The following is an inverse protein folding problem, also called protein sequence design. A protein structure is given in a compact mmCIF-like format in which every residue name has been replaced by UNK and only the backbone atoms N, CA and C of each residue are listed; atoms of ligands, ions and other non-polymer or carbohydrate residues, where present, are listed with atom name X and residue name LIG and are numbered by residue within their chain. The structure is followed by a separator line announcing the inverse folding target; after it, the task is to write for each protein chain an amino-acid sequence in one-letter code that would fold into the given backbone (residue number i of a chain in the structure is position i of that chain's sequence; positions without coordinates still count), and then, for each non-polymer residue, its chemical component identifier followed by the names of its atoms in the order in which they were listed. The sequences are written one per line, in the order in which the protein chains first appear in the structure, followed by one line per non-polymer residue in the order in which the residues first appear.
data_IF_125194669165
#
_entry.id   IF_125194669165
#
_cell.length_a   1.000
_cell.length_b   1.000
_cell.length_c   1.000
_cell.angle_alpha   90.00
_cell.angle_beta   90.00
_cell.angle_gamma   90.00
#
_symmetry.space_group_name_H-M   'P 1'
#
loop_
_entity.id
_entity.type
_entity.pdbx_description
1 polymer ?
#
# COMPACT_ATOMS: atom_id res chain seq x y z
N UNK A 1 6.24 -12.76 -23.03
CA UNK A 1 7.32 -11.36 -22.41
C UNK A 1 8.10 -11.93 -21.61
N UNK A 2 8.79 -10.77 -21.96
CA UNK A 2 9.93 -10.85 -20.79
C UNK A 2 10.18 -9.71 -20.05
N UNK A 3 9.16 -9.33 -19.13
CA UNK A 3 9.14 -8.06 -18.42
C UNK A 3 10.18 -7.84 -16.92
N UNK A 4 10.68 -6.87 -16.95
CA UNK A 4 11.54 -6.21 -15.89
C UNK A 4 10.94 -5.34 -14.99
N UNK A 5 10.53 -5.73 -13.35
CA UNK A 5 10.32 -5.07 -12.64
C UNK A 5 11.54 -4.46 -12.13
N UNK A 6 11.24 -2.82 -12.08
CA UNK A 6 12.77 -2.35 -11.12
C UNK A 6 11.42 -1.76 -9.92
N UNK A 7 12.26 -1.58 -8.73
CA UNK A 7 11.78 -1.23 -7.42
C UNK A 7 12.62 -0.80 -6.48
N UNK A 8 12.65 0.51 -5.83
CA UNK A 8 13.37 0.75 -4.72
C UNK A 8 13.31 0.26 -3.07
N UNK A 9 12.91 -0.96 -3.05
CA UNK A 9 12.30 -1.69 -1.41
C UNK A 9 13.49 -2.67 -1.23
N UNK A 10 13.37 -3.48 -0.23
CA UNK A 10 13.51 -4.62 -0.18
C UNK A 10 12.82 -5.45 -0.37
N UNK A 11 12.64 -6.63 -1.40
CA UNK A 11 11.96 -7.42 -2.07
C UNK A 11 11.02 -8.54 -0.81
N UNK A 12 12.29 -8.66 0.30
CA UNK A 12 12.19 -9.70 0.81
C UNK A 12 11.57 -9.21 2.25
N UNK A 13 11.45 -8.43 2.81
CA UNK A 13 12.07 -8.39 3.90
C UNK A 13 10.52 -6.84 4.24
N UNK A 14 10.34 -6.43 2.73
CA UNK A 14 9.53 -5.49 2.93
C UNK A 14 7.92 -6.36 3.02
N UNK A 15 7.19 -5.35 3.79
CA UNK A 15 5.20 -5.80 3.85
C UNK A 15 4.77 -6.32 1.99
N UNK A 16 4.12 -7.64 1.90
CA UNK A 16 3.62 -7.67 0.97
C UNK A 16 2.56 -6.81 0.35
N UNK A 17 2.90 -6.12 -0.97
CA UNK A 17 2.27 -4.87 -1.46
C UNK A 17 1.75 -5.12 -3.13
N UNK A 18 1.19 -4.40 -3.57
CA UNK A 18 0.76 -4.10 -4.94
C UNK A 18 2.09 -5.12 -6.20
N UNK A 19 3.57 -4.72 -6.21
CA UNK A 19 4.49 -5.36 -7.02
C UNK A 19 4.90 -6.38 -6.83
N UNK A 20 4.81 -7.29 -5.36
CA UNK A 20 4.58 -8.42 -4.81
C UNK A 20 3.51 -9.21 -6.08
N UNK A 21 2.21 -8.70 -6.10
CA UNK A 21 1.16 -9.41 -6.45
C UNK A 21 1.21 -9.52 -8.03
N UNK A 22 1.09 -8.27 -8.93
CA UNK A 22 1.39 -7.96 -10.04
C UNK A 22 2.83 -8.93 -10.49
N UNK A 23 3.53 -8.88 -10.18
CA UNK A 23 4.87 -9.50 -10.54
C UNK A 23 5.01 -11.04 -10.65
N UNK A 24 4.47 -11.75 -9.20
CA UNK A 24 4.20 -13.16 -9.80
C UNK A 24 2.14 -13.76 -10.25
N UNK A 25 1.30 -12.54 -10.77
CA UNK A 25 0.47 -12.79 -11.44
C UNK A 25 0.72 -13.17 -12.21
N UNK A 26 1.78 -12.19 -12.86
CA UNK A 26 2.29 -11.87 -14.64
C UNK A 26 2.89 -13.15 -14.57
N UNK A 27 4.16 -13.64 -13.78
CA UNK A 27 4.21 -15.37 -13.94
C UNK A 27 3.78 -16.03 -14.19
N UNK A 28 2.64 -16.30 -13.29
CA UNK A 28 1.02 -17.30 -13.49
C UNK A 28 0.30 -17.32 -14.63
N UNK A 29 0.77 -16.22 -15.67
CA UNK A 29 0.67 -15.50 -16.70
C UNK A 29 1.37 -16.18 -17.53
N UNK A 30 2.24 -16.85 -17.77
CA UNK A 30 3.34 -17.08 -18.38
C UNK A 30 4.22 -16.76 -19.36
N UNK A 31 4.03 -15.19 -18.75
CA UNK A 31 5.61 -14.03 -18.67
C UNK A 31 6.69 -14.34 -17.68
N UNK A 32 7.86 -14.36 -18.58
CA UNK A 32 9.31 -14.27 -17.47
C UNK A 32 9.26 -13.15 -17.20
N UNK A 33 9.06 -13.19 -15.93
CA UNK A 33 9.59 -11.97 -14.48
C UNK A 33 10.84 -11.96 -14.00
N UNK A 34 11.44 -10.75 -14.18
CA UNK A 34 12.84 -10.27 -13.70
C UNK A 34 12.53 -9.36 -12.91
N UNK A 35 12.90 -8.92 -11.28
CA UNK A 35 13.01 -8.29 -10.49
C UNK A 35 14.33 -7.60 -10.19
N UNK A 36 14.22 -6.45 -10.34
CA UNK A 36 15.43 -5.93 -9.84
C UNK A 36 15.16 -5.05 -8.12
N UNK A 37 15.72 -5.43 -7.17
CA UNK A 37 15.07 -4.71 -6.18
C UNK A 37 16.35 -3.89 -5.35
N UNK A 38 16.36 -3.25 -3.95
CA UNK A 38 16.65 -2.52 -3.25
C UNK A 38 17.16 -3.10 -2.22
N UNK A 39 18.16 -3.88 -1.38
CA UNK A 39 18.29 -4.08 -0.38
C UNK A 39 17.96 -3.02 1.04
N UNK A 40 17.40 -3.11 1.65
CA UNK A 40 17.32 -2.23 3.19
C UNK A 40 18.70 -2.74 3.81
N UNK A 41 18.77 -1.45 4.94
CA UNK A 41 20.16 -1.50 5.82
C UNK A 41 19.89 -1.94 7.00
N UNK A 42 18.34 -1.86 7.34
CA UNK A 42 18.04 -2.33 8.53
C UNK A 42 18.08 -3.86 8.59
N UNK A 43 17.48 -4.83 7.72
CA UNK A 43 17.79 -6.20 7.67
C UNK A 43 18.69 -6.65 7.71
N UNK A 44 19.48 -7.03 8.76
CA UNK A 44 20.86 -7.98 8.11
C UNK A 44 20.49 -9.47 7.86
N UNK A 45 19.48 -9.75 7.11
CA UNK A 45 19.70 -11.16 6.63
C UNK A 45 20.51 -11.15 5.42
N UNK A 46 20.65 -10.41 4.66
CA UNK A 46 20.91 -10.28 3.25
C UNK A 46 22.10 -9.04 3.29
N UNK A 47 23.43 -10.32 4.01
CA UNK A 47 24.85 -9.43 3.46
C UNK A 47 24.82 -9.44 1.78
N UNK A 48 24.39 -8.13 1.48
CA UNK A 48 24.65 -7.75 -0.55
C UNK A 48 26.18 -7.88 -0.35
N UNK A 49 27.12 -8.87 -0.53
CA UNK A 49 28.31 -9.00 -1.15
C UNK A 49 28.58 -7.87 -2.18
N UNK A 50 29.99 -8.09 -2.64
CA UNK A 50 30.23 -6.95 -3.98
C UNK A 50 30.10 -7.62 -4.95
N UNK A 51 28.83 -8.76 -5.23
CA UNK A 51 28.51 -9.73 -5.90
C UNK A 51 26.94 -9.53 -6.00
N UNK A 52 26.35 -9.86 -7.54
CA UNK A 52 25.09 -9.84 -7.91
C UNK A 52 24.24 -11.15 -7.37
N UNK A 53 23.46 -10.72 -6.25
CA UNK A 53 22.81 -12.07 -5.92
C UNK A 53 22.04 -12.41 -7.00
N UNK A 54 21.28 -13.47 -7.33
CA UNK A 54 20.33 -14.02 -8.44
C UNK A 54 19.37 -15.15 -7.68
N UNK A 55 17.89 -14.95 -7.20
CA UNK A 55 17.69 -15.68 -7.04
C UNK A 55 16.10 -16.52 -8.20
N UNK A 56 16.35 -17.64 -8.28
CA UNK A 56 15.31 -18.29 -9.52
C UNK A 56 14.26 -18.67 -8.78
N UNK A 57 12.89 -19.10 -9.33
CA UNK A 57 11.88 -19.64 -9.09
C UNK A 57 11.53 -18.63 -7.46
N UNK A 58 11.89 -18.13 -7.76
CA UNK A 58 10.74 -17.32 -6.27
C UNK A 58 9.70 -16.76 -6.51
N UNK A 59 8.83 -17.41 -5.04
CA UNK A 59 7.43 -16.47 -5.08
C UNK A 59 7.14 -16.51 -3.43
N UNK A 60 6.59 -15.44 -3.57
CA UNK A 60 5.69 -15.06 -1.73
C UNK A 60 4.85 -14.88 -1.51
N UNK A 61 3.92 -14.58 -2.68
CA UNK A 61 1.64 -14.49 -2.60
C UNK A 61 1.09 -15.63 -3.05
N UNK A 62 2.05 -16.29 -4.11
CA UNK A 62 1.23 -17.23 -4.99
C UNK A 62 2.50 -18.75 -5.00
N UNK A 63 1.80 -19.50 -4.69
CA UNK A 63 2.73 -20.78 -4.45
C UNK A 63 3.07 -21.02 -6.00
N UNK A 64 2.35 -21.07 -7.04
CA UNK A 64 2.32 -21.60 -8.42
C UNK A 64 3.05 -20.05 -8.93
N UNK A 65 3.63 -19.13 -8.75
CA UNK A 65 4.32 -18.68 -9.07
C UNK A 65 5.83 -18.57 -9.29
N UNK A 66 6.44 -17.77 -9.94
CA UNK A 66 8.17 -17.91 -10.45
C UNK A 66 8.49 -16.64 -11.05
N UNK A 67 8.96 -15.99 -10.04
CA UNK A 67 10.26 -14.87 -10.49
C UNK A 67 11.62 -15.22 -10.30
N UNK A 68 12.24 -14.25 -11.25
CA UNK A 68 13.82 -14.23 -11.47
C UNK A 68 14.42 -13.06 -10.04
N UNK A 69 14.22 -12.79 -9.14
CA UNK A 69 14.91 -12.00 -8.44
C UNK A 69 16.39 -11.70 -8.15
N UNK A 70 16.84 -10.62 -8.48
CA UNK A 70 18.19 -9.88 -8.99
C UNK A 70 18.03 -8.88 -7.64
N UNK A 71 19.56 -8.99 -6.75
CA UNK A 71 19.82 -8.09 -5.70
C UNK A 71 21.19 -7.83 -6.20
N UNK A 72 21.13 -6.06 -6.66
CA UNK A 72 22.64 -5.53 -6.82
C UNK A 72 23.29 -5.46 -5.67
N UNK A 73 24.78 -5.04 -6.26
CA UNK A 73 25.60 -5.21 -4.97
C UNK A 73 25.63 -3.96 -4.08
N UNK A 74 25.28 -3.83 -2.76
CA UNK A 74 25.22 -3.14 -2.00
C UNK A 74 25.94 -2.65 -0.94
N UNK A 75 26.06 -1.63 -0.12
CA UNK A 75 26.79 -1.74 0.95
C UNK A 75 25.62 -0.97 2.42
N UNK A 76 25.37 -2.49 3.04
CA UNK A 76 24.25 -2.62 4.20
C UNK A 76 25.14 -1.50 5.22
N UNK A 77 25.42 -0.09 5.10
CA UNK A 77 25.40 0.83 5.89
C UNK A 77 24.40 1.88 5.25
N UNK A 78 23.42 2.65 6.94
CA UNK A 78 22.89 3.51 6.87
C UNK A 78 23.01 4.71 5.97
N UNK A 79 22.41 5.70 5.16
CA UNK A 79 22.66 6.71 4.44
C UNK A 79 23.72 6.08 3.14
N UNK A 80 24.78 4.95 3.02
CA UNK A 80 25.47 4.39 2.24
C UNK A 80 24.57 3.53 0.71
N UNK A 81 23.65 2.68 1.57
CA UNK A 81 22.95 1.60 0.64
C UNK A 81 22.35 2.10 -0.74
N UNK A 82 21.47 3.24 -0.67
CA UNK A 82 20.89 3.69 -1.73
C UNK A 82 22.10 4.66 -2.77
N UNK A 83 23.18 5.20 -2.48
CA UNK A 83 24.48 5.46 -3.08
C UNK A 83 25.09 4.40 -3.63
N UNK A 84 25.29 3.39 -2.73
CA UNK A 84 26.00 2.08 -3.46
C UNK A 84 24.90 1.53 -4.73
N UNK A 85 23.83 1.46 -4.20
CA UNK A 85 22.86 1.08 -5.07
C UNK A 85 22.85 1.55 -6.28
N UNK A 86 22.90 2.92 -6.40
CA UNK A 86 22.71 3.91 -7.25
C UNK A 86 23.58 4.05 -8.45
N UNK A 87 25.22 3.21 -7.65
CA UNK A 87 26.64 3.23 -8.64
C UNK A 87 26.80 2.06 -9.47
N UNK A 88 25.85 0.88 -8.65
CA UNK A 88 26.17 -0.49 -9.30
C UNK A 88 24.52 -0.87 -10.31
N UNK A 89 23.15 -0.54 -10.03
CA UNK A 89 22.19 -0.80 -10.77
C UNK A 89 22.40 -0.35 -11.86
N UNK A 90 23.09 0.63 -12.72
CA UNK A 90 23.13 1.03 -13.79
C UNK A 90 23.58 -0.57 -14.57
N UNK A 91 24.65 -1.05 -14.45
CA UNK A 91 25.24 -2.29 -14.65
C UNK A 91 24.41 -3.16 -14.82
N UNK A 92 23.79 -3.85 -13.91
CA UNK A 92 22.82 -4.63 -13.26
C UNK A 92 21.81 -4.58 -14.71
N UNK A 93 21.20 -3.54 -14.68
CA UNK A 93 20.04 -2.69 -15.38
C UNK A 93 20.30 -3.48 -17.10
N UNK A 94 21.21 -2.95 -17.71
CA UNK A 94 21.84 -3.24 -18.55
C UNK A 94 22.04 -4.69 -19.36
N UNK A 95 22.99 -5.17 -18.18
CA UNK A 95 23.13 -6.83 -18.61
C UNK A 95 21.82 -7.59 -18.39
N UNK A 96 20.80 -7.38 -17.58
CA UNK A 96 19.79 -8.08 -17.20
C UNK A 96 18.59 -8.09 -18.43
N UNK A 97 18.64 -6.75 -18.75
CA UNK A 97 18.11 -6.37 -20.54
C UNK A 97 19.03 -7.49 -21.63
N UNK A 98 20.15 -7.07 -21.90
CA UNK A 98 20.61 -7.66 -22.61
C UNK A 98 20.60 -9.22 -23.22
N UNK A 99 20.62 -9.71 -21.31
CA UNK A 99 20.74 -11.28 -20.93
C UNK A 99 19.25 -11.96 -21.06
N UNK A 100 18.06 -11.19 -20.99
CA UNK A 100 17.03 -11.95 -20.55
C UNK A 100 16.17 -11.30 -22.23
N UNK A 101 16.72 -11.02 -22.90
CA UNK A 101 15.65 -10.32 -23.96
C UNK A 101 14.75 -9.26 -23.59
N UNK A 102 14.34 -8.76 -22.39
CA UNK A 102 13.19 -7.89 -21.65
C UNK A 102 12.57 -6.91 -22.77
N UNK A 103 11.35 -7.41 -23.02
CA UNK A 103 10.57 -6.39 -24.07
C UNK A 103 10.28 -5.36 -23.35
N UNK A 104 9.55 -5.30 -21.90
CA UNK A 104 8.90 -3.86 -21.30
C UNK A 104 9.51 -3.74 -20.00
N UNK A 105 9.71 -2.80 -19.85
CA UNK A 105 10.16 -2.34 -17.91
C UNK A 105 9.12 -1.83 -17.34
N UNK A 106 8.78 -1.92 -16.07
CA UNK A 106 7.98 -1.73 -15.19
C UNK A 106 8.20 -0.84 -13.98
N UNK A 107 8.36 0.33 -13.93
CA UNK A 107 9.15 0.51 -13.13
C UNK A 107 8.79 1.34 -12.03
N UNK A 108 8.87 1.38 -10.37
CA UNK A 108 8.11 1.73 -9.77
C UNK A 108 9.12 2.74 -8.96
N UNK A 109 10.74 2.88 -8.83
CA UNK A 109 11.30 3.76 -8.30
C UNK A 109 11.48 4.80 -9.06
N UNK A 110 11.84 5.96 -8.51
CA UNK A 110 11.74 7.20 -9.38
C UNK A 110 13.12 7.94 -9.15
N UNK A 111 13.87 7.88 -7.13
CA UNK A 111 14.69 8.42 -6.98
C UNK A 111 15.99 7.87 -6.96
N UNK A 112 16.19 6.41 -7.10
CA UNK A 112 18.03 6.37 -6.85
C UNK A 112 17.99 5.24 -8.20
N UNK A 113 16.99 4.73 -9.21
CA UNK A 113 17.17 4.08 -10.14
C UNK A 113 16.24 4.34 -11.48
N UNK A 114 15.19 5.19 -11.16
CA UNK A 114 14.32 5.92 -12.42
C UNK A 114 15.13 6.36 -13.78
N UNK A 115 16.13 7.17 -13.46
CA UNK A 115 17.18 8.28 -14.41
C UNK A 115 17.57 6.97 -15.11
N UNK A 116 18.58 6.09 -14.46
CA UNK A 116 19.05 5.05 -15.31
C UNK A 116 18.70 4.21 -15.71
N UNK A 117 17.34 3.88 -15.49
CA UNK A 117 16.40 3.10 -16.34
C UNK A 117 15.94 3.70 -17.36
N UNK A 118 15.52 5.23 -16.77
CA UNK A 118 15.07 5.71 -18.84
C UNK A 118 15.94 5.71 -19.83
N UNK A 119 17.51 6.07 -19.01
CA UNK A 119 18.67 6.06 -19.98
C UNK A 119 18.71 4.71 -21.00
N UNK A 120 18.65 3.79 -19.92
CA UNK A 120 19.45 2.39 -20.80
C UNK A 120 17.85 2.35 -21.71
N UNK A 121 16.89 2.24 -21.09
CA UNK A 121 15.59 1.96 -21.89
C UNK A 121 15.73 2.51 -23.80
N UNK A 122 16.09 3.78 -23.36
CA UNK A 122 16.46 4.67 -24.64
C UNK A 122 17.10 4.27 -25.52
N UNK A 123 18.29 3.89 -24.86
CA UNK A 123 19.48 3.37 -25.46
C UNK A 123 18.89 2.14 -26.62
N UNK A 124 18.66 1.60 -25.55
CA UNK A 124 17.73 -0.43 -26.13
C UNK A 124 16.44 -0.10 -26.83
N UNK A 125 15.65 0.61 -26.89
CA UNK A 125 14.44 1.02 -27.42
C UNK A 125 13.81 0.39 -26.69
N UNK A 126 13.78 0.10 -25.47
CA UNK A 126 12.75 -0.78 -24.60
C UNK A 126 11.85 0.47 -24.04
N UNK A 127 10.71 0.03 -23.74
CA UNK A 127 9.45 0.47 -23.67
C UNK A 127 8.98 0.91 -21.97
N UNK A 128 9.18 1.88 -20.82
CA UNK A 128 9.26 2.20 -19.62
C UNK A 128 7.77 2.76 -19.57
N UNK A 129 7.15 1.67 -18.73
CA UNK A 129 5.88 2.27 -17.95
C UNK A 129 5.86 2.66 -16.11
N UNK A 130 5.73 3.63 -16.22
CA UNK A 130 6.02 4.30 -14.27
C UNK A 130 5.20 3.81 -13.77
N UNK A 131 4.86 3.51 -12.48
CA UNK A 131 3.88 3.09 -11.67
C UNK A 131 3.92 3.97 -10.60
N UNK A 132 2.96 5.16 -10.21
CA UNK A 132 3.13 6.20 -9.45
C UNK A 132 2.47 5.61 -8.21
N UNK A 133 2.82 4.84 -7.40
CA UNK A 133 1.83 4.92 -6.08
C UNK A 133 2.09 6.04 -5.12
N UNK A 134 3.42 6.31 -4.34
CA UNK A 134 3.07 7.90 -4.00
C UNK A 134 4.20 9.32 -4.19
N UNK A 135 3.99 10.09 -3.75
CA UNK A 135 4.53 11.74 -3.96
C UNK A 135 5.98 10.97 -3.59
N UNK A 136 7.01 10.52 -3.96
CA UNK A 136 8.37 9.99 -3.70
C UNK A 136 9.49 10.81 -2.89
N UNK A 137 9.12 12.49 -3.73
CA UNK A 137 9.93 13.38 -2.84
C UNK A 137 9.32 14.00 -1.46
N UNK A 138 8.15 13.62 -1.43
CA UNK A 138 7.80 14.14 0.22
C UNK A 138 7.87 12.70 1.40
N UNK A 139 8.75 12.11 0.86
CA UNK A 139 9.11 10.68 1.96
C UNK A 139 10.80 11.41 1.97
N UNK A 140 10.89 12.40 1.18
CA UNK A 140 12.51 12.42 1.80
C UNK A 140 12.15 13.98 2.92
N UNK A 141 13.02 13.50 3.86
CA UNK A 141 13.47 13.98 5.07
C UNK A 141 14.48 15.23 4.76
N UNK A 142 15.42 15.48 4.08
CA UNK A 142 16.49 16.45 4.35
C UNK A 142 16.10 17.46 3.09
N UNK A 143 15.78 18.60 3.28
CA UNK A 143 15.51 19.88 2.31
C UNK A 143 16.29 19.50 0.91
N UNK A 144 17.25 20.12 1.17
CA UNK A 144 18.07 19.96 -0.19
C UNK A 144 18.11 18.49 -0.86
N UNK A 145 17.99 17.58 -0.49
CA UNK A 145 17.88 15.86 -0.97
C UNK A 145 16.48 16.05 -1.64
N UNK A 146 15.40 16.62 -0.92
CA UNK A 146 13.99 16.55 -1.17
C UNK A 146 13.94 17.73 -2.85
N UNK A 147 14.46 18.33 -2.74
CA UNK A 147 14.59 19.14 -4.06
C UNK A 147 15.34 18.31 -5.50
N UNK A 148 16.24 18.09 -4.93
CA UNK A 148 16.79 17.10 -6.09
C UNK A 148 16.02 15.42 -6.02
N UNK A 149 15.36 15.32 -5.21
CA UNK A 149 14.53 13.68 -5.74
C UNK A 149 13.27 14.69 -6.05
N UNK A 150 12.48 15.27 -5.97
CA UNK A 150 11.59 16.57 -6.44
C UNK A 150 11.95 16.07 -7.99
N UNK A 151 13.29 16.68 -8.39
CA UNK A 151 14.10 17.10 -9.51
C UNK A 151 13.94 15.42 -10.68
N UNK A 152 14.24 14.83 -9.78
CA UNK A 152 14.48 13.46 -10.43
C UNK A 152 13.18 12.82 -10.84
N UNK A 153 12.19 12.77 -9.81
CA UNK A 153 10.71 12.51 -10.23
C UNK A 153 10.14 13.18 -11.17
N UNK A 154 10.15 14.11 -11.29
CA UNK A 154 9.85 14.96 -12.63
C UNK A 154 10.69 14.37 -13.77
N UNK A 155 11.84 14.34 -13.99
CA UNK A 155 12.07 13.56 -14.91
C UNK A 155 11.94 12.46 -15.34
N UNK A 156 11.40 11.48 -14.25
CA UNK A 156 10.90 9.82 -14.95
C UNK A 156 9.52 10.16 -15.46
N UNK A 157 8.69 10.92 -14.70
CA UNK A 157 7.26 11.54 -15.08
C UNK A 157 7.53 11.84 -16.50
N UNK A 158 8.23 12.79 -16.61
CA UNK A 158 8.22 13.03 -18.51
C UNK A 158 8.82 12.73 -19.46
N UNK A 159 9.57 11.29 -18.70
CA UNK A 159 10.26 10.44 -20.08
C UNK A 159 9.68 9.30 -20.07
N UNK A 160 8.45 8.49 -18.83
CA UNK A 160 8.34 7.81 -19.54
C UNK A 160 7.08 7.34 -20.45
N UNK A 161 7.01 5.98 -21.22
CA UNK A 161 5.89 5.90 -22.21
C UNK A 161 4.49 6.39 -21.81
N UNK A 162 4.22 5.18 -20.47
CA UNK A 162 2.89 5.76 -20.03
C UNK A 162 3.32 5.84 -18.14
N UNK A 163 2.52 6.53 -17.31
CA UNK A 163 2.46 6.73 -16.06
C UNK A 163 1.30 6.43 -15.69
N UNK A 164 0.96 4.88 -14.67
CA UNK A 164 -0.01 4.85 -14.22
C UNK A 164 0.00 5.09 -12.67
N UNK A 165 -1.32 6.10 -12.29
CA UNK A 165 -1.40 6.27 -11.16
C UNK A 165 -2.49 5.52 -10.08
N UNK A 166 -2.49 5.73 -8.74
CA UNK A 166 -3.30 5.36 -7.94
C UNK A 166 -4.87 6.00 -8.02
N UNK A 167 -5.00 7.45 -8.03
CA UNK A 167 -5.79 8.00 -8.17
C UNK A 167 -6.01 9.34 -9.18
N UNK A 168 -6.98 9.77 -9.02
CA UNK A 168 -7.53 10.74 -10.25
C UNK A 168 -6.74 12.39 -10.00
N UNK A 169 -6.45 12.71 -8.42
CA UNK A 169 -5.18 13.69 -7.82
C UNK A 169 -4.06 13.16 -7.90
N UNK A 170 -3.11 12.03 -8.57
CA UNK A 170 -1.71 11.79 -8.39
C UNK A 170 -2.03 11.84 -9.64
N UNK A 171 -2.86 11.31 -10.56
CA UNK A 171 -2.84 12.13 -12.04
C UNK A 171 -2.31 13.38 -12.95
N UNK A 172 -3.59 14.40 -11.79
CA UNK A 172 -3.25 15.72 -11.69
C UNK A 172 -1.68 15.83 -11.31
N UNK A 173 -1.49 15.66 -10.66
CA UNK A 173 0.00 15.93 -10.00
C UNK A 173 1.31 15.29 -10.99
N UNK A 174 0.66 14.38 -11.68
CA UNK A 174 1.94 13.77 -12.62
C UNK A 174 2.04 14.88 -13.67
N UNK A 175 1.10 15.48 -14.15
CA UNK A 175 0.89 16.13 -15.71
C UNK A 175 1.52 17.95 -14.45
N UNK A 176 1.24 18.00 -13.53
CA UNK A 176 2.46 19.20 -12.96
C UNK A 176 3.61 18.97 -12.34
N UNK A 177 3.81 17.59 -12.66
CA UNK A 177 5.39 17.09 -12.55
C UNK A 177 5.89 17.14 -13.68
N UNK A 178 5.35 17.21 -14.95
CA UNK A 178 6.00 17.42 -15.96
C UNK A 178 5.35 16.12 -16.87
N UNK A 179 4.99 15.32 -16.63
CA UNK A 179 4.20 14.26 -17.04
C UNK A 179 3.17 15.03 -18.26
N UNK A 180 3.16 13.91 -20.20
CA UNK A 180 2.32 14.78 -21.05
C UNK A 180 1.41 13.61 -20.40
N UNK A 181 0.06 15.09 -21.09
CA UNK A 181 -1.69 14.27 -20.33
C UNK A 181 -2.06 12.72 -21.32
N UNK A 182 -0.98 12.50 -22.27
CA UNK A 182 -2.15 11.23 -23.14
C UNK A 182 -0.90 10.61 -22.50
N UNK A 183 0.34 10.66 -21.78
CA UNK A 183 0.75 9.38 -21.57
C UNK A 183 0.75 8.70 -20.04
N UNK A 184 -0.66 9.71 -19.13
CA UNK A 184 -0.71 9.55 -17.74
C UNK A 184 -2.62 8.64 -17.72
N UNK A 185 -2.18 7.76 -17.12
CA UNK A 185 -3.84 6.92 -17.11
C UNK A 185 -3.87 6.43 -15.47
N UNK A 186 -4.98 6.51 -15.05
CA UNK A 186 -5.52 6.00 -13.76
C UNK A 186 -5.77 4.03 -14.28
N UNK A 187 -4.87 3.87 -13.29
CA UNK A 187 -4.73 1.99 -12.87
C UNK A 187 -5.49 2.10 -11.27
N UNK A 188 -6.46 1.48 -11.16
CA UNK A 188 -6.77 0.95 -9.08
C UNK A 188 -5.83 0.38 -8.98
N UNK A 189 -5.84 0.42 -7.19
CA UNK A 189 -5.11 -0.46 -6.12
C UNK A 189 -5.86 -1.55 -6.19
N UNK A 190 -4.82 -2.59 -6.42
CA UNK A 190 -6.19 -4.00 -6.31
C UNK A 190 -5.78 -4.77 -4.64
N UNK A 191 -6.61 -5.66 -4.42
CA UNK A 191 -6.61 -6.39 -3.80
C UNK A 191 -6.02 -7.84 -3.41
N UNK A 192 -5.80 -9.02 -2.98
CA UNK A 192 -5.79 -10.24 -3.17
C UNK A 192 -7.49 -10.56 -2.58
N UNK A 193 -8.38 -10.76 -3.28
CA UNK A 193 -10.17 -11.06 -3.28
C UNK A 193 -9.80 -12.80 -2.43
N UNK A 194 -8.70 -13.59 -2.84
CA UNK A 194 -8.84 -14.90 -1.86
C UNK A 194 -8.30 -14.63 -0.64
N UNK A 195 -7.59 -13.93 -0.21
CA UNK A 195 -7.20 -13.86 1.12
C UNK A 195 -8.20 -12.54 1.92
N UNK A 196 -7.88 -11.48 1.11
CA UNK A 196 -9.60 -10.90 1.77
C UNK A 196 -10.46 -11.00 1.32
N UNK A 197 -11.24 -11.38 1.75
CA UNK A 197 -13.10 -11.41 1.51
C UNK A 197 -13.92 -11.78 2.94
N UNK A 198 -15.20 -11.69 2.92
CA UNK A 198 -16.30 -11.31 3.83
C UNK A 198 -15.88 -13.02 4.60
N UNK A 199 -15.49 -13.21 6.07
CA UNK A 199 -15.77 -14.65 7.06
C UNK A 199 -16.54 -14.32 7.83
N UNK A 200 -17.16 -15.50 8.20
CA UNK A 200 -17.79 -15.46 9.43
C UNK A 200 -17.13 -15.12 10.98
N UNK A 201 -17.81 -14.52 11.32
CA UNK A 201 -17.02 -13.84 12.87
C UNK A 201 -16.59 -15.22 13.84
N UNK A 202 -15.67 -15.75 13.76
CA UNK A 202 -15.39 -16.47 14.73
C UNK A 202 -14.97 -16.24 16.54
N UNK A 203 -16.32 -17.03 16.89
CA UNK A 203 -16.85 -16.43 18.34
C UNK A 203 -15.70 -16.75 19.34
N UNK A 204 -14.93 -18.01 19.08
CA UNK A 204 -14.08 -18.21 19.86
C UNK A 204 -12.67 -16.87 19.87
N UNK A 205 -12.73 -16.93 18.71
CA UNK A 205 -11.45 -15.74 18.88
C UNK A 205 -11.67 -14.27 19.29
N UNK A 206 -12.97 -14.15 18.89
CA UNK A 206 -13.46 -12.93 19.94
C UNK A 206 -13.41 -12.93 21.46
N UNK A 207 -13.87 -14.09 21.80
CA UNK A 207 -13.63 -14.37 23.49
C UNK A 207 -12.34 -14.29 23.93
N UNK A 208 -11.26 -14.70 22.69
CA UNK A 208 -9.88 -14.75 22.91
C UNK A 208 -9.16 -13.62 23.33
N UNK A 209 -9.80 -12.73 22.53
CA UNK A 209 -9.39 -10.82 23.30
C UNK A 209 -10.55 -10.17 24.20
N UNK A 210 -11.56 -10.86 24.79
CA UNK A 210 -11.92 -10.17 25.83
C UNK A 210 -12.99 -9.59 25.34
N UNK A 211 -14.06 -10.10 23.86
CA UNK A 211 -14.91 -9.22 22.98
C UNK A 211 -16.12 -9.47 23.36
N UNK A 212 -17.22 -9.41 23.88
CA UNK A 212 -18.48 -10.19 24.55
C UNK A 212 -19.58 -9.60 22.83
N UNK A 213 -20.50 -10.71 23.10
CA UNK A 213 -21.64 -10.82 21.60
C UNK A 213 -21.71 -9.02 21.67
N UNK A 214 -21.80 -9.24 22.66
CA UNK A 214 -22.77 -7.60 22.66
C UNK A 214 -21.99 -6.23 22.46
N UNK A 215 -20.59 -6.47 22.45
CA UNK A 215 -19.81 -5.27 21.93
C UNK A 215 -19.76 -4.83 20.51
N UNK A 216 -19.91 -3.58 20.52
CA UNK A 216 -19.78 -3.09 18.74
C UNK A 216 -18.16 -2.67 18.48
N UNK A 217 -17.70 -3.46 17.84
CA UNK A 217 -15.87 -3.58 17.18
C UNK A 217 -15.95 -2.74 15.99
N UNK A 218 -14.87 -2.00 16.47
CA UNK A 218 -14.00 -0.98 15.38
C UNK A 218 -12.00 -0.94 15.31
N UNK A 219 -12.46 -1.33 14.05
CA UNK A 219 -11.13 -1.95 13.57
C UNK A 219 -10.31 -0.64 12.72
N UNK A 220 -8.47 -0.61 13.12
CA UNK A 220 -7.98 0.47 12.47
C UNK A 220 -6.65 -0.71 12.41
N UNK A 221 -6.35 -0.48 11.05
CA UNK A 221 -4.97 -1.62 10.80
C UNK A 221 -4.43 -1.23 9.63
N UNK A 222 -3.12 -0.97 9.78
CA UNK A 222 -1.83 -0.58 9.64
C UNK A 222 -0.90 0.24 10.48
N UNK A 223 0.51 0.32 9.35
CA UNK A 223 1.23 1.24 10.47
C UNK A 223 1.05 2.30 11.06
N UNK A 224 1.26 2.48 12.18
CA UNK A 224 0.84 3.42 13.36
C UNK A 224 1.53 4.57 13.04
N UNK A 225 1.77 5.64 12.15
CA UNK A 225 2.27 6.77 12.04
C UNK A 225 1.66 7.36 12.59
N UNK A 226 2.54 8.82 13.13
CA UNK A 226 2.24 9.93 13.67
C UNK A 226 0.65 10.70 13.36
N UNK A 227 0.72 10.76 11.78
CA UNK A 227 -0.51 11.05 11.12
C UNK A 227 -1.57 10.12 11.17
N UNK A 228 -1.67 9.30 12.06
CA UNK A 228 -2.62 7.80 11.86
C UNK A 228 -3.75 8.50 12.15
N UNK A 229 -3.85 9.01 12.92
CA UNK A 229 -5.12 10.35 13.60
C UNK A 229 -5.52 9.06 15.09
N UNK A 230 -4.68 8.25 15.47
CA UNK A 230 -5.06 7.52 16.73
C UNK A 230 -5.26 7.83 17.71
N UNK A 231 -4.04 9.04 17.63
CA UNK A 231 -4.31 9.79 19.69
C UNK A 231 -5.48 10.73 19.55
N UNK A 232 -5.84 11.14 18.46
CA UNK A 232 -7.16 12.16 18.83
C UNK A 232 -8.18 10.50 19.13
N UNK A 233 -8.60 9.72 18.50
CA UNK A 233 -9.76 8.55 18.71
C UNK A 233 -9.39 8.22 20.30
N UNK A 234 -8.41 8.24 20.65
CA UNK A 234 -7.67 7.16 22.13
C UNK A 234 -7.90 8.43 22.88
N UNK A 235 -8.00 9.72 22.87
CA UNK A 235 -7.71 10.76 23.73
C UNK A 235 -9.17 11.27 23.96
N UNK A 236 -10.56 11.05 22.85
CA UNK A 236 -11.74 11.51 22.52
C UNK A 236 -12.80 9.93 23.16
N UNK A 237 -11.90 8.74 23.89
CA UNK A 237 -12.56 7.62 23.63
C UNK A 237 -13.84 7.17 24.56
N UNK A 238 -13.92 8.42 25.59
CA UNK A 238 -14.94 8.17 26.41
C UNK A 238 -16.10 9.02 25.61
N UNK A 239 -15.61 9.92 24.93
CA UNK A 239 -16.93 10.24 23.93
C UNK A 239 -17.60 9.66 23.40
N UNK A 240 -16.71 8.55 22.73
CA UNK A 240 -17.35 7.05 22.00
C UNK A 240 -18.74 6.64 22.89
N UNK A 241 -18.10 6.35 24.34
CA UNK A 241 -18.38 5.73 25.37
C UNK A 241 -20.12 6.13 25.76
N UNK A 242 -20.34 7.65 25.85
CA UNK A 242 -21.21 8.16 26.34
C UNK A 242 -22.35 7.48 25.82
N UNK A 243 -22.96 7.58 24.20
CA UNK A 243 -23.98 6.82 23.25
C UNK A 243 -24.23 5.17 24.02
N UNK A 244 -22.86 4.64 24.26
CA UNK A 244 -22.77 3.16 24.07
C UNK A 244 -21.39 2.61 24.75
N UNK A 245 -21.55 2.10 25.90
CA UNK A 245 -20.82 1.33 26.89
C UNK A 245 -19.87 0.25 25.97
N UNK A 246 -20.38 -0.36 25.44
CA UNK A 246 -20.02 -1.52 25.04
C UNK A 246 -19.11 -1.61 23.42
N UNK A 247 -18.01 -1.21 23.81
CA UNK A 247 -17.29 -0.53 22.35
C UNK A 247 -15.76 -0.97 22.74
N UNK A 248 -15.37 -2.17 21.49
CA UNK A 248 -13.95 -2.35 21.50
C UNK A 248 -13.71 -1.57 20.33
N UNK A 249 -12.09 -1.07 20.84
CA UNK A 249 -11.47 -0.77 19.39
C UNK A 249 -10.15 -2.00 19.18
N UNK A 250 -9.87 -2.46 18.06
CA UNK A 250 -8.68 -3.35 17.73
C UNK A 250 -8.00 -2.38 16.55
N UNK A 251 -6.69 -1.95 17.48
CA UNK A 251 -5.51 -1.73 16.35
C UNK A 251 -4.66 -2.86 15.80
N UNK A 252 -4.53 -3.13 14.69
CA UNK A 252 -3.86 -3.69 14.17
C UNK A 252 -2.76 -3.84 13.50
N UNK A 253 -1.28 -3.72 14.20
CA UNK A 253 -0.15 -3.18 13.77
C UNK A 253 0.51 -2.56 14.93
N UNK A 254 2.10 -2.12 13.57
CA UNK A 254 2.67 -1.42 14.77
C UNK A 254 3.56 -0.38 14.33
N UNK A 255 4.21 0.45 14.46
CA UNK A 255 4.76 1.37 14.04
C UNK A 255 6.12 2.81 14.89
N UNK A 256 6.38 3.87 14.02
CA UNK A 256 6.50 5.32 14.95
C UNK A 256 6.23 5.13 16.07
N UNK A 257 4.66 5.54 15.95
CA UNK A 257 4.27 5.82 17.16
C UNK A 257 3.39 4.53 17.95
N UNK A 258 3.45 3.90 17.70
CA UNK A 258 3.25 2.21 18.85
C UNK A 258 3.34 2.87 19.94
N UNK A 259 4.62 2.90 20.59
CA UNK A 259 5.15 2.87 21.95
C UNK A 259 4.18 4.06 22.54
N UNK A 260 3.81 5.23 21.98
CA UNK A 260 3.66 6.68 22.22
C UNK A 260 1.80 6.69 22.57
N UNK A 261 1.44 5.63 21.53
CA UNK A 261 0.22 5.19 21.52
C UNK A 261 -0.41 4.31 22.88
N UNK A 262 0.35 3.14 23.01
CA UNK A 262 0.21 2.04 24.21
C UNK A 262 0.47 2.79 25.18
N UNK A 263 1.57 4.01 26.07
CA UNK A 263 1.98 4.57 26.98
C UNK A 263 0.12 5.38 27.12
N UNK A 264 -0.33 6.26 26.18
CA UNK A 264 -1.87 7.08 25.81
C UNK A 264 -2.97 5.90 26.78
N UNK A 265 -2.69 4.50 26.23
CA UNK A 265 -3.91 4.05 26.72
C UNK A 265 -3.75 3.56 27.83
N UNK A 266 -2.63 3.40 28.32
CA UNK A 266 -2.64 2.69 29.95
C UNK A 266 -2.71 4.28 30.86
N UNK A 267 -2.14 5.32 30.33
CA UNK A 267 -2.67 6.44 30.64
C UNK A 267 -4.39 6.82 31.36
N UNK A 268 -4.67 6.35 30.27
CA UNK A 268 -5.95 6.38 30.18
C UNK A 268 -7.08 5.49 31.22
N UNK A 269 -6.25 4.58 31.25
CA UNK A 269 -6.44 3.26 31.68
C UNK A 269 -7.98 2.49 30.38
N UNK A 270 -7.06 2.40 29.32
CA UNK A 270 -8.04 1.51 28.08
C UNK A 270 -8.14 0.45 27.82
N UNK A 271 -6.82 0.03 28.81
CA UNK A 271 -6.69 -1.46 28.33
C UNK A 271 -7.62 -2.46 28.12
N UNK A 272 -8.75 -2.67 28.71
CA UNK A 272 -9.67 -3.59 28.52
C UNK A 272 -10.73 -3.20 26.98
N UNK A 273 -10.71 -1.98 26.61
CA UNK A 273 -11.24 -1.97 25.70
C UNK A 273 -10.59 -1.53 24.33
N UNK A 274 -9.66 -1.01 24.62
CA UNK A 274 -8.27 -0.71 23.14
C UNK A 274 -7.36 -1.89 23.21
N UNK A 275 -7.40 -2.79 22.29
CA UNK A 275 -6.64 -4.04 21.68
C UNK A 275 -5.74 -3.52 21.08
N UNK A 276 -4.37 -3.44 21.26
CA UNK A 276 -3.23 -3.29 20.61
C UNK A 276 -1.99 -4.61 20.21
N UNK A 277 -2.22 -5.04 19.12
CA UNK A 277 -1.42 -5.90 18.58
C UNK A 277 -0.48 -5.74 18.40
N UNK A 278 0.11 -5.29 18.20
CA UNK A 278 1.62 -5.04 17.68
C UNK A 278 1.84 -5.45 15.73
N UNK A 279 2.91 -5.80 15.15
CA UNK A 279 2.98 -6.43 13.34
C UNK A 279 2.27 -7.94 14.03
N UNK A 280 1.12 -8.42 13.16
CA UNK A 280 0.93 -9.69 12.71
C UNK A 280 1.36 -10.23 11.79
N UNK A 281 1.09 -11.07 11.23
CA UNK A 281 1.28 -12.40 10.05
C UNK A 281 -0.28 -11.42 8.97
N UNK A 282 0.27 -11.22 7.65
CA UNK A 282 -0.47 -10.49 6.76
C UNK A 282 -1.81 -11.19 6.95
N UNK A 283 -1.57 -12.78 6.47
CA UNK A 283 -2.76 -13.69 6.55
C UNK A 283 -4.25 -13.66 7.85
N UNK A 284 -3.57 -13.32 9.23
CA UNK A 284 -4.02 -12.96 9.84
C UNK A 284 -5.01 -11.86 9.74
N UNK A 285 -4.29 -10.89 9.04
CA UNK A 285 -5.12 -9.43 8.96
C UNK A 285 -6.88 -9.83 8.65
N UNK A 286 -7.43 -10.78 7.90
CA UNK A 286 -8.78 -10.61 7.75
C UNK A 286 -9.48 -11.34 8.43
N UNK A 287 -8.91 -11.82 9.69
CA UNK A 287 -9.62 -12.96 10.67
C UNK A 287 -9.68 -11.56 11.45
N UNK A 288 -9.09 -10.80 12.06
CA UNK A 288 -9.63 -9.28 12.40
C UNK A 288 -10.48 -8.42 11.97
N UNK A 289 -10.83 -8.36 10.38
CA UNK A 289 -10.86 -7.33 9.87
C UNK A 289 -12.51 -8.37 10.11
N UNK A 290 -12.78 -9.53 10.41
CA UNK A 290 -13.95 -10.16 10.20
C UNK A 290 -14.48 -9.65 11.57
N UNK A 291 -14.15 -9.55 12.68
CA UNK A 291 -14.86 -9.06 13.91
C UNK A 291 -15.41 -7.46 13.90
N UNK A 292 -15.07 -6.57 13.25
CA UNK A 292 -15.21 -5.30 13.09
C UNK A 292 -16.68 -5.53 12.54
N UNK A 293 -17.59 -4.42 13.29
CA UNK A 293 -19.04 -3.85 12.84
C UNK A 293 -18.34 -2.48 11.60
N UNK A 294 -17.69 -1.85 12.52
CA UNK A 294 -16.66 -0.56 10.97
C UNK A 294 -15.23 -0.61 10.87
N UNK A 295 -14.70 -0.31 10.05
CA UNK A 295 -13.25 -0.23 9.99
C UNK A 295 -12.89 1.60 9.80
N UNK A 296 -12.22 2.10 10.42
CA UNK A 296 -11.91 3.55 10.13
C UNK A 296 -10.19 3.64 9.71
N UNK A 297 -10.55 4.75 8.90
CA UNK A 297 -9.47 5.62 8.70
C UNK A 297 -8.90 6.83 8.92
N UNK A 298 -8.59 7.02 10.05
CA UNK A 298 -8.42 8.50 10.69
C UNK A 298 -7.51 9.46 10.71
N UNK A 299 -6.75 9.24 9.52
CA UNK A 299 -5.62 10.25 8.48
C UNK A 299 -6.17 11.31 8.54
N UNK A 300 -4.88 12.15 9.38
CA UNK A 300 -4.65 13.19 9.03
C UNK A 300 -4.50 13.70 7.98
N UNK A 301 -5.39 14.90 7.48
CA UNK A 301 -5.18 15.50 5.98
C UNK A 301 -3.78 16.17 5.88
N UNK A 302 -2.87 15.73 4.94
CA UNK A 302 -1.81 16.57 4.53
C UNK A 302 -1.33 16.57 3.55
N UNK A 303 -0.13 17.17 2.92
CA UNK A 303 0.78 17.05 1.69
C UNK A 303 0.36 14.96 1.01
N UNK A 304 0.92 14.53 1.76
CA UNK A 304 1.25 13.09 1.48
C UNK A 304 0.02 12.33 1.60
N UNK A 305 -1.06 12.47 2.51
CA UNK A 305 -2.01 11.36 3.17
C UNK A 305 -3.32 11.93 1.76
N UNK A 306 -3.48 13.62 1.51
CA UNK A 306 -4.61 13.51 0.98
C UNK A 306 -4.27 13.37 -0.32
N UNK A 307 -3.38 13.21 -1.03
CA UNK A 307 -3.36 12.58 -2.35
C UNK A 307 -4.06 11.33 -2.99
N UNK A 308 -3.29 10.24 -1.71
CA UNK A 308 -3.52 8.82 -1.94
C UNK A 308 -5.02 8.03 -1.97
N UNK A 309 -4.82 7.36 -1.85
CA UNK A 309 -5.71 6.20 -1.70
C UNK A 309 -5.23 4.87 -0.73
N UNK A 310 -5.63 4.87 0.63
CA UNK A 310 -4.68 4.08 2.09
C UNK A 310 -5.46 2.74 1.51
N UNK A 311 -3.93 1.66 0.92
CA UNK A 311 -4.95 0.39 0.70
C UNK A 311 -5.70 -0.27 1.93
N UNK A 312 -5.36 -0.31 3.00
CA UNK A 312 -6.58 -0.80 3.94
C UNK A 312 -8.03 -0.40 4.08
N UNK A 313 -7.99 1.16 3.32
CA UNK A 313 -9.58 1.07 2.30
C UNK A 313 -9.91 -0.23 1.73
N UNK A 314 -9.37 -0.07 0.77
CA UNK A 314 -9.59 -1.36 -0.22
C UNK A 314 -9.78 -3.20 0.55
N UNK A 315 -8.63 -3.07 1.23
CA UNK A 315 -8.96 -4.27 2.18
C UNK A 315 -10.26 -4.92 3.26
N UNK A 316 -10.93 -3.81 3.34
CA UNK A 316 -11.99 -3.32 4.63
C UNK A 316 -13.07 -3.86 3.58
N UNK A 317 -13.11 -2.82 2.33
CA UNK A 317 -14.45 -3.01 1.43
C UNK A 317 -14.28 -4.17 1.10
N UNK A 318 -13.06 -5.05 0.55
CA UNK A 318 -13.13 -6.05 0.07
C UNK A 318 -13.44 -7.31 1.18
N UNK A 319 -13.53 -7.11 2.30
CA UNK A 319 -13.64 -7.90 3.60
C UNK A 319 -15.24 -7.42 4.06
N UNK A 320 -16.07 -7.03 3.33
CA UNK A 320 -17.34 -6.66 3.32
C UNK A 320 -17.29 -5.48 4.73
N UNK A 321 -16.34 -4.78 4.99
CA UNK A 321 -16.45 -3.57 5.95
C UNK A 321 -17.11 -2.36 5.50
N UNK A 322 -17.94 -1.69 5.99
CA UNK A 322 -18.46 -0.56 6.20
C UNK A 322 -16.64 0.11 6.82
N UNK A 323 -16.46 1.53 5.74
CA UNK A 323 -15.41 2.52 6.02
C UNK A 323 -15.82 3.84 6.87
N UNK A 324 -15.54 4.24 8.08
CA UNK A 324 -15.16 5.77 8.41
C UNK A 324 -13.98 6.27 7.89
N UNK A 325 -13.62 7.13 7.32
CA UNK A 325 -12.57 7.69 6.75
C UNK A 325 -12.40 9.51 6.97
N UNK A 326 -11.60 9.96 6.94
CA UNK A 326 -11.20 11.20 7.08
C UNK A 326 -11.47 12.07 5.40
N UNK A 327 -11.37 12.85 4.99
CA UNK A 327 -11.96 13.10 3.45
C UNK A 327 -10.69 13.12 2.88
N UNK A 328 -9.88 12.70 2.69
CA UNK A 328 -8.48 12.38 1.89
C UNK A 328 -9.47 12.75 0.44
N UNK A 329 -8.70 14.11 -0.23
CA UNK A 329 -9.27 14.30 -1.48
C UNK A 329 -9.09 12.93 -2.38
N UNK A 330 -7.72 12.26 -2.77
CA UNK A 330 -7.90 11.73 -3.18
C UNK A 330 -8.67 9.84 -2.84
N UNK A 331 -9.27 9.79 -1.76
CA UNK A 331 -9.80 9.03 -1.83
C UNK A 331 -11.12 9.31 -1.95
N UNK A 332 -11.50 10.48 -1.89
CA UNK A 332 -13.19 11.08 -1.98
C UNK A 332 -13.38 10.98 -3.64
N UNK A 333 -12.80 11.40 -4.01
CA UNK A 333 -12.71 11.52 -5.63
C UNK A 333 -12.80 9.87 -5.91
N UNK A 334 -12.48 9.34 -5.33
CA UNK A 334 -12.34 7.27 -5.91
C UNK A 334 -14.09 6.99 -5.22
N UNK A 335 -14.00 7.25 -4.17
CA UNK A 335 -15.53 7.14 -3.21
C UNK A 335 -16.07 7.73 -2.99
N UNK A 336 -17.23 8.42 -3.84
CA UNK A 336 -17.83 9.93 -3.03
C UNK A 336 -18.39 9.75 -2.52
N UNK A 337 -19.27 8.89 -2.09
CA UNK A 337 -20.30 8.93 -1.35
C UNK A 337 -20.50 7.22 -0.80
N UNK A 338 -21.58 7.18 0.26
CA UNK A 338 -21.69 5.91 1.01
C UNK A 338 -22.36 4.79 -0.34
N UNK A 339 -22.49 4.67 -1.39
CA UNK A 339 -22.79 3.32 -2.25
C UNK A 339 -21.57 2.76 -2.26
N UNK A 340 -20.62 3.28 -2.00
CA UNK A 340 -19.35 2.39 -2.23
C UNK A 340 -18.91 1.71 -0.72
N UNK A 341 -19.68 2.01 0.31
CA UNK A 341 -19.19 1.43 1.40
C UNK A 341 -18.41 2.09 2.28
N UNK A 342 -18.20 3.74 2.15
CA UNK A 342 -17.66 4.38 3.00
C UNK A 342 -18.24 5.78 3.26
N UNK A 343 -18.31 6.47 4.32
CA UNK A 343 -18.35 7.51 4.62
C UNK A 343 -17.59 8.26 5.46
N UNK A 344 -17.20 9.66 5.71
CA UNK A 344 -16.42 10.61 5.78
C UNK A 344 -16.84 11.44 7.09
N UNK A 345 -15.81 12.16 7.47
CA UNK A 345 -15.84 12.62 8.82
C UNK A 345 -14.49 13.69 9.14
N UNK A 346 -14.82 14.87 8.83
CA UNK A 346 -13.84 15.59 9.39
C UNK A 346 -12.99 14.69 10.60
N UNK A 347 -11.95 15.05 11.32
CA UNK A 347 -11.28 15.15 12.50
C UNK A 347 -11.97 15.34 13.81
N UNK A 348 -12.27 17.10 13.84
CA UNK A 348 -12.96 17.48 14.89
C UNK A 348 -14.58 16.61 15.12
N UNK A 349 -15.23 15.75 14.18
CA UNK A 349 -16.43 15.03 14.18
C UNK A 349 -16.34 13.54 14.35
N UNK A 350 -15.20 13.23 13.89
CA UNK A 350 -14.42 12.12 13.58
C UNK A 350 -15.42 11.11 14.88
N UNK A 351 -15.15 11.26 16.09
CA UNK A 351 -15.57 10.20 16.85
C UNK A 351 -17.22 10.55 17.21
N UNK A 352 -17.67 11.50 16.96
CA UNK A 352 -19.22 11.84 17.19
C UNK A 352 -19.87 11.04 16.37
N UNK A 353 -19.68 11.09 14.89
CA UNK A 353 -20.33 10.45 13.40
C UNK A 353 -19.90 9.20 14.09
N UNK A 354 -18.37 8.62 14.20
CA UNK A 354 -18.46 7.05 14.99
C UNK A 354 -19.36 6.72 16.06
N UNK A 355 -19.65 6.97 16.81
CA UNK A 355 -20.51 6.80 17.88
C UNK A 355 -22.12 6.72 17.18
N UNK A 356 -22.66 7.62 16.48
CA UNK A 356 -23.81 7.90 15.84
C UNK A 356 -24.01 6.42 14.82
N UNK A 357 -22.62 6.15 13.90
CA UNK A 357 -22.75 5.51 13.08
C UNK A 357 -22.88 3.72 14.01
N UNK A 358 -22.73 3.52 14.97
CA UNK A 358 -22.74 1.96 15.77
C UNK A 358 -23.99 1.69 16.26
N UNK A 359 -24.73 2.90 16.46
CA UNK A 359 -26.08 2.60 16.96
C UNK A 359 -27.15 2.19 16.10
N UNK A 360 -26.37 2.39 14.48
CA UNK A 360 -27.32 1.77 13.56
C UNK A 360 -26.82 0.72 12.59
N UNK A 361 -26.99 -0.79 13.01
CA UNK A 361 -26.28 -1.87 12.68
C UNK A 361 -26.69 -2.33 11.21
N UNK A 362 -27.89 -1.82 11.15
CA UNK A 362 -28.56 -2.48 9.25
C UNK A 362 -28.22 -1.36 8.66
N UNK A 363 -27.65 -0.33 8.87
CA UNK A 363 -27.26 0.77 7.72
C UNK A 363 -25.80 0.40 8.03
N UNK A 364 -24.63 -0.33 8.84
CA UNK A 364 -23.43 -0.60 8.70
C UNK A 364 -23.66 -2.36 8.00
N UNK A 365 -24.47 -2.79 8.16
CA UNK A 365 -24.44 -4.04 7.20
C UNK A 365 -24.92 -3.67 5.69
N UNK A 366 -25.43 -3.13 5.58
CA UNK A 366 -26.07 -2.88 4.01
C UNK A 366 -24.46 -1.87 3.52
N UNK A 367 -24.04 -1.14 4.18
CA UNK A 367 -22.85 -0.17 3.75
C UNK A 367 -21.61 -1.54 3.49
N UNK A 368 -21.28 -2.57 4.34
CA UNK A 368 -20.98 -3.62 3.99
C UNK A 368 -21.11 -4.50 2.92
N UNK A 369 -22.34 -4.49 2.70
CA UNK A 369 -22.64 -5.18 1.55
C UNK A 369 -21.87 -4.66 0.61
N UNK A 370 -22.54 -3.11 0.15
CA UNK A 370 -21.74 -2.60 -0.88
C UNK A 370 -20.63 -2.22 -1.32
N UNK A 371 -20.16 -1.82 -0.09
CA UNK A 371 -18.31 -2.56 0.10
C UNK A 371 -17.64 -3.50 -0.70
N UNK A 372 -18.57 -4.69 -0.13
CA UNK A 372 -17.54 -5.66 -1.05
C UNK A 372 -17.71 -6.07 -2.76
N UNK A 373 -19.08 -6.00 -2.77
CA UNK A 373 -19.40 -5.76 -4.51
C UNK A 373 -18.73 -4.73 -5.27
N UNK A 374 -18.48 -3.63 -4.44
CA UNK A 374 -17.56 -2.14 -4.97
C UNK A 374 -15.88 -3.09 -5.30
N UNK A 375 -15.14 -3.45 -4.49
CA UNK A 375 -14.29 -4.58 -4.08
C UNK A 375 -14.08 -5.22 -5.50
N UNK A 376 -15.09 -6.20 -5.25
CA UNK A 376 -14.79 -7.39 -6.36
C UNK A 376 -14.73 -6.71 -7.17
N UNK A 377 -15.55 -5.68 -7.85
CA UNK A 377 -15.59 -5.66 -9.20
C UNK A 377 -14.66 -4.67 -9.75
N UNK A 378 -14.24 -4.12 -8.73
CA UNK A 378 -13.02 -3.03 -9.42
C UNK A 378 -11.37 -3.05 -8.79
N UNK A 379 -11.11 -3.78 -7.68
CA UNK A 379 -9.77 -4.27 -7.15
C UNK A 379 -9.41 -5.34 -7.14
N UNK A 380 -10.15 -6.23 -7.97
CA UNK A 380 -9.27 -7.67 -7.77
C UNK A 380 -7.86 -7.74 -8.89
N UNK A 381 -6.96 -7.63 -7.75
CA UNK A 381 -5.53 -7.78 -8.80
C UNK A 381 -5.89 -9.16 -9.79
N UNK A 382 -6.42 -10.84 -9.40
CA UNK A 382 -6.24 -11.56 -10.61
C UNK A 382 -7.10 -10.58 -12.44
N UNK A 383 -7.88 -10.02 -11.99
CA UNK A 383 -8.26 -9.01 -12.95
C UNK A 383 -7.85 -7.89 -13.43
N UNK A 384 -7.07 -7.06 -12.83
CA UNK A 384 -6.31 -5.62 -12.96
C UNK A 384 -4.76 -6.38 -13.75
N UNK A 385 -4.45 -7.68 -13.17
CA UNK A 385 -3.10 -7.93 -14.07
C UNK A 385 -3.44 -8.22 -15.17
N UNK A 386 -4.30 -8.98 -15.65
CA UNK A 386 -5.05 -9.49 -17.31
C UNK A 386 -4.89 -7.91 -17.53
N UNK A 387 -5.64 -6.67 -17.31
CA UNK A 387 -5.42 -5.25 -17.98
C UNK A 387 -4.50 -4.84 -18.61
N UNK A 388 -3.35 -4.98 -17.08
CA UNK A 388 -2.37 -4.31 -17.29
C UNK A 388 -1.49 -4.86 -18.36
N UNK A 389 -1.44 -6.76 -18.45
CA UNK A 389 -0.82 -6.95 -19.44
C UNK A 389 -1.30 -6.90 -20.76
N UNK A 390 -2.55 -7.09 -20.72
CA UNK A 390 -3.14 -6.61 -22.16
C UNK A 390 -2.29 -5.15 -22.71
N UNK A 391 -2.43 -3.83 -21.62
CA UNK A 391 -2.07 -2.83 -21.83
C UNK A 391 -0.28 -2.77 -22.65
N UNK A 392 0.40 -4.05 -21.46
CA UNK A 392 1.69 -4.27 -21.93
C UNK A 392 2.12 -4.46 -23.74
N UNK A 393 0.92 -5.48 -24.17
CA UNK A 393 0.96 -6.15 -25.37
C UNK A 393 0.44 -4.89 -26.02
N UNK A 394 -0.27 -4.30 -26.24
CA UNK A 394 -0.57 -3.04 -27.32
C UNK A 394 0.59 -1.87 -27.22
N UNK A 395 1.38 -2.10 -26.34
CA UNK A 395 2.66 -0.99 -26.16
C UNK A 395 3.93 -1.35 -27.15
N UNK A 396 4.10 -2.90 -27.34
CA UNK A 396 5.16 -3.90 -28.03
C UNK A 396 4.50 -3.85 -29.15
#
# INVERSE_FOLDING_TARGET
MNILVIHEIDWINKVIFEPHHLSELFSKSGHNVFVIDCPDSENKTFTSGFKTKTIHNYSRVYDDASITLIHPPSILIKGLTRISHFLTCKKIIKKTILKNKIDIIFLYGSITNGIQTLQIAKELQIPVIFRLLDVAHGLVKIPILKNLAKKYESIVLSNSLKVLTTTPDMTRYSIEMGAKKESVEYFPLGINTDNFKPLKKDVSFRESLGISENDHVIIFVGTIYPFAGLMQIVNNFENLKKENQNIKLIIVGGGPSYSELKKLVIEKNLESEIILTNFIDQNEIPKYISLADICINPFEINYLTDRIIPTKIIEYLACGKPVLSTPLSGTKELLPDEKFGILYSNSDNFVNTLSTLLLDRNKLKQLGEQAFEYAQKNHNWNILSKQLLHKFNTLL
#
